data_IF_187107300250
#
_entry.id   IF_187107300250
#
_cell.length_a   1.000
_cell.length_b   1.000
_cell.length_c   1.000
_cell.angle_alpha   90.00
_cell.angle_beta   90.00
_cell.angle_gamma   90.00
#
_symmetry.space_group_name_H-M   'P 1'
#
loop_
_entity.id
_entity.type
_entity.pdbx_description
1 polymer ?
#
# COMPACT_ATOMS: atom_id res chain seq x y z
N UNK A 1 14.14 -15.27 2.65
CA UNK A 1 14.44 -13.84 2.06
C UNK A 1 13.65 -13.39 1.35
N UNK A 2 12.58 -11.92 1.60
CA UNK A 2 12.02 -11.02 0.39
C UNK A 2 13.00 -10.30 -0.12
N UNK A 3 12.88 -10.54 -1.64
CA UNK A 3 12.91 -9.36 -2.40
C UNK A 3 11.92 -8.91 -3.24
N UNK A 4 12.30 -7.70 -3.78
CA UNK A 4 11.67 -7.48 -4.48
C UNK A 4 11.31 -7.62 -6.15
N UNK A 5 10.08 -7.29 -6.66
CA UNK A 5 10.34 -8.38 -8.15
C UNK A 5 8.92 -7.53 -8.94
N UNK A 6 9.67 -6.16 -9.70
CA UNK A 6 8.54 -5.05 -9.81
C UNK A 6 7.88 -4.58 -8.59
N UNK A 7 6.59 -4.31 -9.35
CA UNK A 7 5.44 -4.04 -7.50
C UNK A 7 4.78 -5.23 -6.97
N UNK A 8 5.56 -6.69 -7.46
CA UNK A 8 5.39 -7.84 -6.76
C UNK A 8 7.06 -8.16 -5.60
N UNK A 9 6.53 -9.11 -4.61
CA UNK A 9 7.43 -9.84 -4.14
C UNK A 9 8.14 -10.48 -4.41
N UNK A 10 9.21 -11.78 -4.53
CA UNK A 10 9.19 -13.07 -4.29
C UNK A 10 9.95 -13.19 -3.12
N UNK A 11 9.51 -14.69 -2.13
CA UNK A 11 10.38 -15.41 -1.12
C UNK A 11 10.96 -16.24 -1.05
N UNK A 12 12.40 -16.45 -0.52
CA UNK A 12 12.62 -17.84 -0.10
C UNK A 12 13.14 -17.96 1.22
N UNK A 13 13.60 -19.08 1.41
CA UNK A 13 13.46 -19.73 2.78
C UNK A 13 14.96 -20.05 3.53
N UNK A 14 15.85 -18.79 3.28
CA UNK A 14 17.04 -19.27 3.38
C UNK A 14 17.45 -19.37 5.08
N UNK A 15 17.01 -19.19 6.20
CA UNK A 15 17.20 -19.20 7.28
C UNK A 15 15.96 -19.87 8.35
N UNK A 16 16.23 -20.38 9.27
CA UNK A 16 14.99 -20.22 10.54
C UNK A 16 15.48 -19.43 11.63
N UNK A 17 14.48 -18.19 11.52
CA UNK A 17 14.88 -17.35 12.88
C UNK A 17 14.71 -18.03 14.19
N UNK A 18 13.75 -19.17 14.87
CA UNK A 18 14.00 -19.86 15.77
C UNK A 18 13.42 -20.98 14.88
N UNK A 19 14.11 -22.16 15.69
CA UNK A 19 14.36 -23.71 15.79
C UNK A 19 14.24 -24.25 17.32
N UNK A 20 13.57 -25.04 17.19
CA UNK A 20 13.30 -26.08 18.32
C UNK A 20 13.68 -27.61 18.03
N UNK A 21 14.21 -28.24 19.23
CA UNK A 21 14.03 -29.59 19.00
C UNK A 21 12.86 -30.11 20.07
N UNK A 22 12.11 -28.98 21.12
CA UNK A 22 11.10 -29.36 21.42
C UNK A 22 9.82 -29.91 20.85
N UNK A 23 9.23 -31.44 20.37
CA UNK A 23 7.71 -31.83 19.66
C UNK A 23 6.51 -30.90 19.96
N UNK A 24 6.69 -30.13 20.97
CA UNK A 24 5.82 -29.16 21.47
C UNK A 24 5.73 -27.96 20.57
N UNK A 25 6.91 -27.39 20.37
CA UNK A 25 6.79 -26.19 19.08
C UNK A 25 5.85 -26.13 18.51
N UNK A 26 4.90 -25.40 18.40
CA UNK A 26 4.03 -24.83 17.63
C UNK A 26 3.48 -23.34 17.37
N UNK A 27 5.02 -22.77 16.91
CA UNK A 27 4.83 -21.05 16.56
C UNK A 27 4.19 -20.41 15.87
N UNK A 28 2.87 -20.16 16.05
CA UNK A 28 1.81 -19.84 15.33
C UNK A 28 1.95 -18.24 14.53
N UNK A 29 2.55 -17.55 15.07
CA UNK A 29 2.65 -15.92 15.02
C UNK A 29 4.02 -15.05 15.50
N UNK A 30 4.59 -14.16 14.79
CA UNK A 30 5.29 -13.63 14.84
C UNK A 30 5.40 -11.98 14.67
N UNK A 31 6.03 -10.86 15.62
CA UNK A 31 5.14 -9.49 15.51
C UNK A 31 6.50 -8.57 16.10
N UNK A 32 7.01 -7.31 16.03
CA UNK A 32 7.49 -6.61 16.28
C UNK A 32 6.98 -5.65 17.39
N UNK A 33 7.54 -6.11 18.64
CA UNK A 33 6.98 -6.06 19.92
C UNK A 33 7.18 -4.16 20.43
N UNK A 34 6.67 -3.96 21.47
CA UNK A 34 6.56 -2.65 21.89
C UNK A 34 8.04 -1.84 22.10
N UNK A 35 9.63 -3.00 22.48
CA UNK A 35 10.75 -2.81 22.71
C UNK A 35 11.90 -2.88 21.26
N UNK A 36 10.81 -3.31 20.07
CA UNK A 36 11.57 -3.41 18.76
C UNK A 36 12.11 -5.09 18.76
N UNK A 37 12.09 -5.43 19.65
CA UNK A 37 12.05 -7.22 19.91
C UNK A 37 11.20 -7.95 18.50
N UNK A 38 11.75 -8.90 17.89
CA UNK A 38 10.64 -10.37 17.46
C UNK A 38 10.26 -10.78 18.55
N UNK A 39 8.56 -11.00 18.89
CA UNK A 39 7.63 -12.06 20.20
C UNK A 39 7.15 -12.44 18.88
N UNK A 40 7.39 -13.91 19.82
CA UNK A 40 6.79 -15.30 18.59
C UNK A 40 5.43 -15.76 20.00
N UNK A 41 4.41 -16.08 19.44
CA UNK A 41 3.65 -16.66 20.20
C UNK A 41 3.35 -18.09 19.70
N UNK A 42 3.78 -18.81 20.57
CA UNK A 42 3.87 -20.41 20.45
C UNK A 42 2.80 -21.43 20.92
N UNK A 43 1.46 -22.33 20.45
CA UNK A 43 0.40 -22.41 21.04
C UNK A 43 1.12 -23.54 21.94
N UNK A 44 2.04 -24.12 21.90
CA UNK A 44 2.57 -25.31 22.63
C UNK A 44 1.52 -27.00 22.25
N UNK A 45 2.07 -27.02 21.32
CA UNK A 45 1.20 -28.20 20.58
C UNK A 45 1.71 -29.50 19.71
N UNK A 46 1.32 -30.29 20.14
CA UNK A 46 1.80 -31.72 19.05
C UNK A 46 1.26 -31.89 17.84
N UNK A 47 0.30 -31.85 18.21
CA UNK A 47 -0.57 -31.83 16.74
C UNK A 47 -1.32 -29.98 16.30
N UNK A 48 -0.75 -29.76 15.46
CA UNK A 48 -1.87 -28.45 14.55
C UNK A 48 -2.21 -28.67 13.56
N UNK A 49 -2.41 -30.01 13.27
CA UNK A 49 -3.62 -30.52 11.83
C UNK A 49 -4.71 -30.18 12.49
N UNK A 50 -6.22 -29.74 11.86
CA UNK A 50 -7.59 -29.79 11.95
C UNK A 50 -7.90 -30.91 11.17
N UNK A 51 -7.41 -31.32 9.74
CA UNK A 51 -7.68 -32.50 9.13
C UNK A 51 -6.68 -32.59 7.67
N UNK A 52 -6.43 -33.87 7.46
CA UNK A 52 -7.88 -34.64 7.34
C UNK A 52 -7.50 -35.33 8.44
N UNK A 53 -8.28 -36.45 8.82
CA UNK A 53 -8.22 -37.07 10.18
C UNK A 53 -7.10 -38.18 9.78
N UNK A 54 -5.82 -38.27 10.53
CA UNK A 54 -4.89 -39.72 10.11
C UNK A 54 -5.61 -41.00 10.24
N UNK A 55 -4.69 -42.15 9.62
CA UNK A 55 -5.66 -43.58 9.89
C UNK A 55 -5.44 -44.03 11.38
N UNK A 56 -6.64 -44.73 11.89
CA UNK A 56 -6.22 -44.66 13.12
C UNK A 56 -7.01 -43.94 14.24
N UNK A 57 -7.62 -43.12 13.79
CA UNK A 57 -8.23 -41.70 14.53
C UNK A 57 -9.40 -41.42 13.93
N UNK A 58 -10.15 -41.46 15.25
CA UNK A 58 -11.82 -40.78 14.75
C UNK A 58 -12.22 -38.90 14.34
N UNK A 59 -12.84 -38.72 13.23
CA UNK A 59 -13.13 -37.35 13.00
C UNK A 59 -14.23 -36.94 14.68
N UNK A 60 -14.26 -35.69 15.24
CA UNK A 60 -14.72 -35.51 16.15
C UNK A 60 -15.77 -34.93 15.60
N UNK A 61 -16.14 -33.66 16.95
CA UNK A 61 -17.30 -32.29 17.16
C UNK A 61 -16.55 -31.21 15.71
N UNK A 62 -16.96 -30.53 15.08
CA UNK A 62 -16.44 -29.99 14.39
C UNK A 62 -15.76 -29.55 13.10
N UNK A 63 -15.48 -31.28 12.71
CA UNK A 63 -14.36 -31.96 11.59
C UNK A 63 -13.16 -32.12 11.85
N UNK A 64 -12.79 -32.03 13.38
CA UNK A 64 -11.57 -31.98 13.74
C UNK A 64 -11.23 -33.91 13.84
N UNK A 65 -9.94 -34.20 13.71
CA UNK A 65 -10.13 -35.67 14.31
C UNK A 65 -9.42 -35.79 16.05
N UNK A 66 -10.05 -36.39 16.79
CA UNK A 66 -9.47 -36.95 18.03
C UNK A 66 -8.36 -37.26 18.22
N UNK A 67 -7.86 -36.25 19.42
CA UNK A 67 -6.65 -37.05 20.36
C UNK A 67 -6.28 -36.52 21.16
N UNK A 68 -6.02 -36.94 22.43
CA UNK A 68 -5.53 -36.66 23.57
C UNK A 68 -4.14 -35.98 23.79
N UNK A 69 -3.43 -35.76 22.90
CA UNK A 69 -2.03 -34.79 22.26
C UNK A 69 -2.71 -33.47 22.30
N UNK A 70 -3.64 -33.02 21.85
CA UNK A 70 -3.73 -31.48 21.71
C UNK A 70 -3.59 -30.75 23.42
N UNK A 71 -2.95 -30.03 23.66
CA UNK A 71 -2.61 -29.23 24.40
C UNK A 71 -3.84 -28.04 24.34
N UNK A 72 -4.47 -27.72 25.54
CA UNK A 72 -5.57 -27.14 26.17
C UNK A 72 -5.67 -25.51 26.98
N UNK A 73 -4.03 -25.66 27.73
CA UNK A 73 -3.66 -25.30 28.94
C UNK A 73 -2.97 -24.09 28.68
N UNK A 74 -1.78 -24.56 27.42
CA UNK A 74 -0.97 -23.81 27.67
C UNK A 74 -0.22 -23.43 26.16
N UNK A 75 0.61 -22.24 26.67
CA UNK A 75 1.23 -21.62 25.13
C UNK A 75 2.57 -21.07 25.67
N UNK A 76 3.26 -20.46 25.06
CA UNK A 76 4.50 -20.00 25.05
C UNK A 76 4.62 -18.41 24.51
N UNK A 77 5.25 -17.64 25.60
CA UNK A 77 5.40 -16.22 24.42
C UNK A 77 7.00 -16.18 24.14
N UNK A 78 7.49 -16.36 22.87
CA UNK A 78 8.93 -16.16 23.24
C UNK A 78 9.35 -14.66 22.70
N UNK A 79 10.48 -13.92 23.28
CA UNK A 79 10.73 -12.62 23.34
C UNK A 79 12.47 -12.75 22.39
N UNK A 80 12.26 -12.96 21.33
CA UNK A 80 13.64 -13.00 20.52
C UNK A 80 14.49 -11.68 20.46
N UNK A 81 15.57 -11.69 20.64
CA UNK A 81 16.32 -10.39 21.51
C UNK A 81 17.94 -10.31 20.73
N UNK A 82 18.32 -9.78 20.00
CA UNK A 82 19.42 -9.52 19.41
C UNK A 82 20.60 -9.15 20.17
N UNK A 83 21.53 -10.23 20.37
CA UNK A 83 22.56 -10.06 21.19
C UNK A 83 23.41 -8.52 21.30
N UNK A 84 23.68 -8.11 20.57
CA UNK A 84 24.45 -6.71 20.31
C UNK A 84 23.25 -5.88 19.79
N UNK A 85 22.09 -5.88 19.93
CA UNK A 85 21.07 -4.82 19.30
C UNK A 85 20.47 -3.57 20.37
N UNK A 86 20.48 -2.68 19.74
CA UNK A 86 19.79 -1.65 20.70
C UNK A 86 18.03 -1.92 20.54
N UNK A 87 17.76 -1.82 21.68
CA UNK A 87 16.37 -2.07 22.24
C UNK A 87 15.55 -0.94 21.82
N UNK A 88 14.43 -0.79 21.53
CA UNK A 88 13.81 0.18 21.08
C UNK A 88 13.31 1.19 22.32
N UNK A 89 13.22 2.72 22.73
CA UNK A 89 12.92 3.36 23.41
C UNK A 89 11.70 3.11 24.38
N UNK A 90 11.68 2.92 25.14
CA UNK A 90 10.10 2.63 25.98
C UNK A 90 8.83 3.71 25.74
N UNK A 91 8.37 3.39 25.14
CA UNK A 91 7.15 4.80 24.41
C UNK A 91 5.94 4.57 26.00
N UNK A 92 5.50 5.79 26.51
CA UNK A 92 4.16 5.70 27.37
C UNK A 92 3.46 7.06 26.62
N UNK A 93 2.11 6.53 25.68
CA UNK A 93 1.87 7.86 25.10
C UNK A 93 0.31 8.41 26.12
N UNK A 94 0.18 7.42 27.10
CA UNK A 94 -0.95 8.04 27.99
C UNK A 94 -1.46 9.15 28.28
N UNK A 95 -0.40 9.83 28.63
CA UNK A 95 -0.06 11.55 28.95
C UNK A 95 0.63 12.10 28.00
N UNK A 96 0.86 11.80 26.81
CA UNK A 96 1.89 12.53 26.18
C UNK A 96 1.15 13.45 25.39
N UNK A 97 1.63 14.92 25.18
CA UNK A 97 1.11 16.21 25.14
C UNK A 97 0.82 15.99 23.11
N UNK A 98 -0.16 16.99 22.44
CA UNK A 98 -0.06 17.11 21.42
C UNK A 98 1.08 16.71 20.14
N UNK A 99 2.27 17.78 20.95
CA UNK A 99 3.89 17.63 20.35
C UNK A 99 4.11 16.73 20.39
N UNK A 100 4.02 15.99 21.68
CA UNK A 100 4.71 14.59 21.88
C UNK A 100 4.29 13.33 21.12
N UNK A 101 3.18 13.78 20.67
CA UNK A 101 2.38 12.28 19.86
C UNK A 101 2.58 12.73 18.49
N UNK A 102 3.23 13.51 17.95
CA UNK A 102 3.69 14.35 16.62
C UNK A 102 4.92 13.53 16.36
N UNK A 103 5.91 13.57 17.45
CA UNK A 103 7.36 13.13 17.35
C UNK A 103 7.10 11.72 17.54
N UNK A 104 6.44 11.24 18.35
CA UNK A 104 6.29 9.31 18.13
C UNK A 104 5.73 9.34 16.96
N UNK A 105 5.47 9.93 15.92
CA UNK A 105 5.41 9.20 14.98
C UNK A 105 6.55 9.23 14.09
N UNK A 106 7.75 9.57 14.60
CA UNK A 106 8.64 9.14 14.11
C UNK A 106 9.76 7.94 14.55
N UNK A 107 9.00 7.39 15.69
CA UNK A 107 9.57 6.52 16.66
C UNK A 107 10.04 4.63 16.00
N UNK A 108 10.61 4.20 16.02
CA UNK A 108 11.26 3.02 15.06
C UNK A 108 10.16 2.13 15.09
N UNK A 109 9.29 1.58 16.49
CA UNK A 109 8.77 0.96 16.63
C UNK A 109 6.78 1.34 15.57
N UNK A 110 6.68 0.59 14.84
CA UNK A 110 5.52 0.89 13.89
C UNK A 110 4.17 0.65 15.15
N UNK A 111 4.25 -0.24 16.23
CA UNK A 111 3.37 -0.21 17.01
C UNK A 111 3.36 1.23 17.82
N UNK A 112 4.10 2.02 18.33
CA UNK A 112 3.96 3.10 18.73
C UNK A 112 3.79 4.15 17.57
N UNK A 113 3.90 4.42 16.30
CA UNK A 113 3.43 5.07 15.31
C UNK A 113 2.22 5.31 15.47
N UNK A 114 1.62 3.92 15.04
CA UNK A 114 0.08 3.60 14.47
C UNK A 114 -0.76 3.87 15.74
N UNK A 115 -0.27 3.91 17.16
CA UNK A 115 -0.75 4.22 18.59
C UNK A 115 -1.10 5.82 18.79
N UNK A 116 0.27 6.65 18.15
CA UNK A 116 0.07 8.15 17.96
C UNK A 116 -0.66 8.48 17.11
N UNK A 117 -0.61 7.98 15.61
CA UNK A 117 -1.76 8.25 14.75
C UNK A 117 -2.81 8.31 15.15
N UNK A 118 -3.07 6.88 15.96
CA UNK A 118 -4.75 6.86 16.29
C UNK A 118 -5.13 8.22 16.95
N UNK A 119 -4.26 8.58 18.55
CA UNK A 119 -4.14 9.36 19.45
C UNK A 119 -4.92 10.66 18.21
N UNK A 120 -3.87 10.89 17.64
CA UNK A 120 -4.06 12.28 17.25
C UNK A 120 -5.13 12.57 15.72
N UNK A 121 -5.45 11.65 15.59
CA UNK A 121 -7.11 11.37 14.76
C UNK A 121 -8.00 11.24 15.33
N UNK A 122 -8.10 10.74 16.60
CA UNK A 122 -9.38 10.66 17.70
C UNK A 122 -9.17 11.92 18.44
N UNK A 123 -8.42 12.35 18.96
CA UNK A 123 -8.33 14.04 19.55
C UNK A 123 -8.99 14.83 18.44
N UNK A 124 -9.22 14.01 17.48
CA UNK A 124 -9.94 15.52 16.24
C UNK A 124 -9.72 17.25 16.53
N UNK A 125 -8.30 17.18 16.51
CA UNK A 125 -7.45 18.83 17.30
C UNK A 125 -6.67 18.90 15.85
N UNK A 126 -7.01 20.43 15.57
CA UNK A 126 -6.34 21.57 14.92
C UNK A 126 -4.89 21.81 14.43
N UNK A 127 -4.82 21.81 16.50
CA UNK A 127 -4.05 22.57 16.58
C UNK A 127 -2.01 21.66 16.01
N UNK A 128 -2.03 20.57 15.95
CA UNK A 128 -1.01 19.96 15.45
C UNK A 128 -0.56 20.10 14.13
N UNK A 129 -1.63 20.60 13.24
CA UNK A 129 -1.06 20.97 12.06
C UNK A 129 0.03 21.20 11.53
N UNK A 130 0.75 22.34 11.82
CA UNK A 130 2.02 23.17 11.36
C UNK A 130 3.16 21.71 11.24
N UNK A 131 3.14 21.61 13.21
CA UNK A 131 4.13 20.46 12.91
C UNK A 131 4.14 18.95 12.46
N UNK A 132 2.87 18.60 11.92
CA UNK A 132 2.51 17.81 11.42
C UNK A 132 3.16 18.32 9.94
N UNK A 133 2.80 19.22 9.29
CA UNK A 133 3.15 19.85 7.81
C UNK A 133 4.88 19.96 7.34
N UNK A 134 5.69 20.21 8.69
CA UNK A 134 7.22 19.94 8.92
C UNK A 134 7.68 18.62 8.67
N UNK A 135 6.88 17.32 9.58
CA UNK A 135 7.10 16.28 8.99
C UNK A 135 7.23 15.93 7.58
N UNK A 136 5.95 16.26 6.42
CA UNK A 136 5.34 16.22 5.58
C UNK A 136 6.38 16.55 4.41
N UNK A 137 7.01 17.19 5.05
CA UNK A 137 8.29 18.42 4.40
C UNK A 137 9.14 17.67 4.47
N UNK A 138 9.82 17.23 5.66
CA UNK A 138 11.23 16.76 5.97
C UNK A 138 11.73 15.84 4.63
N UNK A 139 12.77 15.95 3.88
CA UNK A 139 13.49 15.31 2.86
C UNK A 139 14.41 14.32 3.29
N UNK A 140 14.44 14.37 4.58
CA UNK A 140 15.24 12.86 5.13
C UNK A 140 14.49 11.65 4.77
N UNK A 141 15.23 10.59 4.67
CA UNK A 141 14.99 9.10 4.86
C UNK A 141 15.96 8.47 5.03
N UNK A 142 15.65 7.14 5.95
CA UNK A 142 16.83 6.13 6.93
C UNK A 142 17.52 5.31 6.02
N UNK A 143 18.32 4.57 6.07
CA UNK A 143 19.11 3.79 5.23
C UNK A 143 18.44 3.18 4.67
N UNK A 144 17.31 2.80 4.71
CA UNK A 144 16.47 2.19 3.93
C UNK A 144 15.34 2.55 3.23
N UNK A 145 15.54 3.53 2.70
CA UNK A 145 14.88 4.58 2.08
C UNK A 145 13.50 5.39 2.80
N UNK A 146 13.28 5.11 3.54
CA UNK A 146 11.73 5.11 4.62
C UNK A 146 12.35 7.13 5.32
N UNK A 147 10.68 7.24 4.79
CA UNK A 147 10.59 8.52 5.72
C UNK A 147 9.00 8.32 7.01
N UNK A 148 9.42 7.59 7.77
CA UNK A 148 8.14 7.34 8.20
C UNK A 148 7.30 8.04 8.73
N UNK A 149 7.84 9.25 9.72
CA UNK A 149 7.42 10.32 10.23
C UNK A 149 6.55 11.64 9.23
N UNK A 150 7.05 11.83 7.88
CA UNK A 150 6.55 12.17 6.88
C UNK A 150 5.01 11.11 6.44
N UNK A 151 5.03 9.61 6.30
CA UNK A 151 4.32 8.73 5.87
C UNK A 151 3.06 8.87 6.91
N UNK A 152 3.26 8.73 8.41
CA UNK A 152 2.23 8.84 9.31
C UNK A 152 1.48 10.41 9.34
N UNK A 153 2.17 11.26 9.17
CA UNK A 153 1.92 12.97 9.24
C UNK A 153 0.80 12.94 8.00
N UNK A 154 1.19 12.24 6.78
CA UNK A 154 0.19 12.54 5.64
C UNK A 154 -1.22 11.68 6.28
N UNK A 155 -1.37 10.67 6.95
CA UNK A 155 -2.10 9.80 7.05
C UNK A 155 -2.76 10.57 8.47
N UNK A 156 -2.18 11.41 9.45
CA UNK A 156 -2.88 12.14 10.68
C UNK A 156 -3.64 13.07 9.62
N UNK A 157 -3.02 14.21 8.69
CA UNK A 157 -3.65 14.93 8.24
C UNK A 157 -5.05 14.32 7.30
N UNK A 158 -4.94 13.57 6.46
CA UNK A 158 -5.95 12.61 5.98
C UNK A 158 -7.21 12.19 7.02
N UNK A 159 -6.64 11.49 8.16
CA UNK A 159 -7.70 10.90 9.10
C UNK A 159 -8.25 12.36 9.96
N UNK A 160 -7.67 13.70 9.69
CA UNK A 160 -8.20 14.61 10.67
C UNK A 160 -9.26 15.75 9.67
N UNK A 161 -9.16 15.14 7.97
CA UNK A 161 -10.20 15.73 7.08
C UNK A 161 -9.43 17.31 6.72
N UNK A 162 -7.98 17.08 7.03
CA UNK A 162 -7.44 18.48 6.76
C UNK A 162 -7.09 18.51 5.01
N UNK A 163 -6.68 17.20 4.56
CA UNK A 163 -6.78 17.05 3.06
C UNK A 163 -7.38 17.01 2.24
N UNK A 164 -8.74 17.08 2.96
CA UNK A 164 -10.48 17.53 1.87
C UNK A 164 -10.88 19.07 2.46
N UNK A 165 -9.87 19.86 3.30
CA UNK A 165 -10.53 21.30 4.00
C UNK A 165 -10.46 21.97 3.47
N UNK A 166 -9.30 21.84 1.88
CA UNK A 166 -9.23 23.20 1.22
C UNK A 166 -8.46 23.73 1.66
N UNK A 167 -7.70 23.13 2.66
CA UNK A 167 -6.02 24.37 3.47
C UNK A 167 -5.29 24.07 2.31
N UNK A 168 -4.92 25.11 2.12
CA UNK A 168 -4.01 25.73 0.81
C UNK A 168 -2.79 25.15 1.46
N UNK A 169 -2.31 25.04 2.45
CA UNK A 169 -0.79 24.57 2.65
C UNK A 169 -0.74 23.38 3.33
N UNK A 170 -1.89 22.29 3.41
CA UNK A 170 -1.68 20.63 3.41
C UNK A 170 -1.86 20.85 2.05
N UNK A 171 -2.63 21.25 1.29
CA UNK A 171 -2.62 20.67 -0.22
C UNK A 171 -1.32 20.74 -0.53
N UNK A 172 -0.55 21.82 -0.51
CA UNK A 172 0.15 22.53 -0.93
C UNK A 172 1.82 21.56 -0.69
N UNK A 173 1.86 21.03 0.61
CA UNK A 173 2.79 19.99 1.40
C UNK A 173 2.51 18.71 0.89
N UNK A 174 0.66 18.23 0.53
CA UNK A 174 0.88 16.94 -0.08
C UNK A 174 1.12 16.93 -1.44
N UNK A 175 1.07 17.62 -2.21
CA UNK A 175 1.45 17.95 -3.67
C UNK A 175 3.09 17.92 -3.63
N UNK A 176 3.83 18.53 -2.56
CA UNK A 176 5.19 18.87 -2.73
C UNK A 176 5.36 16.81 -2.09
N UNK A 177 4.94 16.10 -1.57
CA UNK A 177 5.46 15.04 -0.82
C UNK A 177 5.33 14.18 -2.12
N UNK A 178 4.78 14.45 -3.75
CA UNK A 178 4.78 13.53 -4.75
C UNK A 178 5.96 13.57 -5.31
N UNK A 179 6.73 14.79 -4.85
CA UNK A 179 8.41 14.42 -4.88
C UNK A 179 9.27 14.30 -3.98
N UNK A 180 8.94 13.57 -3.17
CA UNK A 180 9.82 13.19 -1.88
C UNK A 180 10.53 12.45 -2.26
N UNK A 181 12.18 12.53 -2.07
CA UNK A 181 12.99 11.56 -2.32
C UNK A 181 12.61 9.84 -1.76
N UNK A 182 12.21 9.78 -0.64
CA UNK A 182 11.47 8.26 0.00
C UNK A 182 10.28 7.66 -1.23
N UNK A 183 10.74 6.54 -1.80
CA UNK A 183 9.00 6.04 -2.25
C UNK A 183 8.17 5.96 -1.74
N UNK A 184 8.04 6.11 -0.28
CA UNK A 184 7.17 5.25 0.26
C UNK A 184 6.67 6.36 0.81
N UNK A 185 6.95 8.13 1.26
CA UNK A 185 6.33 9.10 0.96
C UNK A 185 5.53 9.23 -0.45
N UNK A 186 5.96 9.22 -1.33
CA UNK A 186 5.89 9.11 -3.05
C UNK A 186 4.19 8.58 -3.42
N UNK A 187 4.47 7.43 -2.29
CA UNK A 187 3.18 6.20 -2.48
C UNK A 187 2.07 6.74 -1.62
N UNK A 188 2.22 7.10 -0.43
CA UNK A 188 1.43 7.26 0.64
C UNK A 188 1.03 9.06 0.30
N UNK A 189 1.70 9.72 -0.68
CA UNK A 189 0.96 11.28 -0.93
C UNK A 189 0.13 10.77 -1.89
N UNK A 190 0.38 10.05 -2.73
CA UNK A 190 -0.58 9.53 -3.81
C UNK A 190 -1.98 8.84 -3.11
N UNK A 191 -1.69 8.00 -2.18
CA UNK A 191 -3.03 7.59 -1.59
C UNK A 191 -3.92 8.28 -0.73
N UNK A 192 -3.54 9.70 -0.69
CA UNK A 192 -4.13 10.68 0.28
C UNK A 192 -4.45 11.89 -0.54
N UNK A 193 -4.15 11.22 -2.02
CA UNK A 193 -4.64 13.06 -2.88
C UNK A 193 -6.84 12.25 -3.02
N UNK A 194 -7.02 13.73 -3.11
CA UNK A 194 -8.36 13.92 -3.02
C UNK A 194 -8.95 13.75 -4.77
N UNK A 195 -10.20 13.06 -4.74
CA UNK A 195 -10.62 13.09 -6.24
C UNK A 195 -11.21 14.03 -6.57
N UNK A 196 -9.93 15.14 -7.09
CA UNK A 196 -10.26 16.71 -7.85
C UNK A 196 -9.42 16.55 -9.12
N UNK A 197 -9.77 17.37 -9.97
CA UNK A 197 -8.73 17.67 -10.91
C UNK A 197 -7.88 18.21 -10.99
N UNK A 198 -7.13 18.84 -9.70
CA UNK A 198 -6.42 19.59 -8.93
C UNK A 198 -4.95 17.88 -8.69
N UNK A 199 -5.73 17.15 -8.74
CA UNK A 199 -4.49 15.99 -7.83
C UNK A 199 -4.32 15.17 -9.26
N UNK A 200 -4.79 14.51 -10.38
CA UNK A 200 -4.52 14.36 -11.50
C UNK A 200 -3.09 15.17 -11.85
N UNK A 201 -3.28 16.15 -12.25
CA UNK A 201 -2.49 17.49 -12.63
C UNK A 201 -1.19 17.62 -11.50
N UNK A 202 -1.04 17.07 -10.13
CA UNK A 202 0.02 17.03 -9.75
C UNK A 202 0.83 15.26 -9.64
N UNK A 203 -0.44 14.65 -10.13
CA UNK A 203 0.53 13.49 -10.09
C UNK A 203 0.86 12.91 -11.19
N UNK A 204 0.69 13.57 -12.61
CA UNK A 204 1.03 13.67 -13.79
C UNK A 204 1.85 14.47 -13.95
N UNK A 205 1.51 15.66 -13.41
CA UNK A 205 3.04 16.16 -13.46
C UNK A 205 4.33 16.09 -12.69
N UNK A 206 4.14 15.37 -11.43
CA UNK A 206 4.60 14.81 -10.71
C UNK A 206 5.58 13.92 -11.30
N UNK A 207 5.02 12.73 -12.40
CA UNK A 207 5.54 11.39 -13.24
C UNK A 207 5.58 10.62 -13.22
N UNK A 208 4.75 10.33 -11.94
CA UNK A 208 4.25 9.19 -10.68
C UNK A 208 4.05 7.77 -11.63
N UNK A 209 2.97 7.70 -12.56
CA UNK A 209 2.70 7.08 -13.21
C UNK A 209 3.37 6.38 -14.36
N UNK A 210 4.92 6.87 -13.82
CA UNK A 210 6.22 6.35 -14.42
C UNK A 210 7.28 6.50 -13.71
N UNK A 211 6.80 6.54 -12.82
CA UNK A 211 8.12 6.55 -11.62
C UNK A 211 9.34 5.01 -11.56
N UNK A 212 10.19 5.76 -10.48
CA UNK A 212 11.39 4.81 -10.96
C UNK A 212 11.06 3.41 -9.96
N UNK A 213 10.00 3.72 -8.95
CA UNK A 213 9.47 2.60 -7.84
C UNK A 213 8.24 2.16 -8.69
N UNK A 214 8.15 0.64 -8.53
CA UNK A 214 7.27 -0.14 -9.59
C UNK A 214 6.16 0.57 -8.29
N UNK A 215 6.07 0.21 -7.11
CA UNK A 215 4.94 0.08 -5.90
C UNK A 215 4.78 1.45 -6.18
N UNK A 216 5.46 2.76 -6.34
CA UNK A 216 4.70 4.18 -6.38
C UNK A 216 4.13 3.94 -7.73
N UNK A 217 4.19 3.48 -8.75
CA UNK A 217 3.84 3.28 -10.12
C UNK A 217 2.23 2.56 -10.27
N UNK A 218 2.22 2.17 -9.63
CA UNK A 218 1.23 0.73 -9.09
C UNK A 218 0.20 1.67 -8.64
N UNK A 219 0.80 2.20 -7.13
CA UNK A 219 -0.24 3.02 -6.78
C UNK A 219 -0.57 4.71 -7.21
N UNK A 220 0.32 5.09 -8.39
CA UNK A 220 -0.14 6.64 -8.79
C UNK A 220 -1.18 5.65 -10.12
N UNK A 221 -1.39 4.60 -10.42
CA UNK A 221 -2.18 4.18 -11.51
C UNK A 221 -3.47 3.60 -11.11
N UNK A 222 -3.20 3.19 -10.13
CA UNK A 222 -4.83 3.02 -9.24
C UNK A 222 -5.52 3.92 -9.15
N UNK A 223 -4.62 4.89 -8.16
CA UNK A 223 -5.32 6.88 -8.10
C UNK A 223 -5.70 6.72 -9.26
N UNK A 224 -5.32 6.49 -10.41
CA UNK A 224 -5.82 7.59 -11.55
C UNK A 224 -7.42 6.52 -11.75
N UNK A 225 -7.72 5.26 -11.32
CA UNK A 225 -8.83 5.11 -11.38
C UNK A 225 -10.07 5.42 -10.72
N UNK A 226 -9.93 6.04 -9.61
CA UNK A 226 -10.10 7.03 -8.64
C UNK A 226 -10.52 8.37 -8.77
N UNK A 227 -9.38 9.17 -9.27
CA UNK A 227 -9.41 10.28 -9.72
C UNK A 227 -10.57 10.78 -10.74
N UNK A 228 -10.93 11.77 -11.35
CA UNK A 228 -11.88 12.39 -12.51
C UNK A 228 -11.24 11.70 -13.58
N UNK A 229 -12.24 11.33 -14.66
CA UNK A 229 -11.62 11.24 -15.62
C UNK A 229 -11.84 12.40 -16.63
N UNK A 230 -10.16 12.46 -17.25
CA UNK A 230 -9.86 13.64 -17.97
C UNK A 230 -9.39 12.84 -19.09
N UNK A 231 -8.80 14.06 -20.74
CA UNK A 231 -7.85 13.56 -21.18
C UNK A 231 -6.47 13.35 -20.66
N UNK A 232 -6.08 13.79 -19.75
CA UNK A 232 -4.80 13.70 -18.86
C UNK A 232 -4.80 12.36 -18.23
N UNK A 233 -5.79 11.94 -17.72
CA UNK A 233 -5.76 10.46 -17.08
C UNK A 233 -5.57 9.38 -17.95
N UNK A 234 -6.32 9.54 -19.15
CA UNK A 234 -5.88 8.84 -20.14
C UNK A 234 -4.85 8.47 -21.07
N UNK A 235 -4.14 9.27 -21.66
CA UNK A 235 -3.01 9.77 -21.71
C UNK A 235 -2.01 9.41 -20.66
N UNK A 236 -2.36 9.63 -19.19
CA UNK A 236 -0.76 8.68 -18.52
C UNK A 236 -1.05 7.44 -18.03
N UNK A 237 -2.33 7.05 -18.16
CA UNK A 237 -2.96 5.12 -18.77
C UNK A 237 -2.19 4.71 -19.65
N UNK A 238 -2.14 5.64 -20.81
CA UNK A 238 -1.53 4.86 -22.24
C UNK A 238 0.28 4.85 -21.82
N UNK A 239 0.24 6.02 -21.32
CA UNK A 239 1.96 6.11 -21.05
C UNK A 239 2.38 5.24 -20.06
N UNK A 240 1.54 5.21 -19.42
CA UNK A 240 2.26 3.72 -18.33
C UNK A 240 2.43 1.87 -18.96
N UNK A 241 1.41 2.13 -19.85
CA UNK A 241 1.21 0.74 -20.52
C UNK A 241 2.20 0.73 -21.85
N UNK A 242 2.48 1.79 -22.51
CA UNK A 242 3.88 2.04 -23.36
C UNK A 242 5.11 2.05 -22.78
N UNK A 243 5.41 2.08 -21.83
CA UNK A 243 6.47 2.24 -20.51
C UNK A 243 7.31 0.83 -21.00
N UNK A 244 8.15 0.68 -21.51
CA UNK A 244 9.16 -0.38 -22.05
C UNK A 244 9.89 -0.74 -20.57
N UNK A 245 9.98 0.19 -19.79
CA UNK A 245 11.17 -0.17 -18.69
C UNK A 245 10.60 0.78 -17.17
N UNK A 246 10.34 -0.32 -16.01
CA UNK A 246 10.74 -1.42 -16.11
C UNK A 246 10.58 -2.57 -16.71
N UNK A 247 10.52 -4.27 -16.87
CA UNK A 247 10.30 -4.89 -17.31
C UNK A 247 8.62 -5.15 -16.63
N UNK A 248 8.09 -5.48 -17.90
CA UNK A 248 6.31 -5.79 -17.93
C UNK A 248 6.07 -6.05 -16.39
N UNK A 249 5.34 -5.60 -15.73
CA UNK A 249 4.30 -5.90 -14.36
C UNK A 249 2.86 -5.98 -14.59
N UNK A 250 2.42 -7.63 -14.04
CA UNK A 250 1.29 -7.34 -14.58
C UNK A 250 0.52 -6.80 -14.03
N UNK A 251 1.14 -6.08 -12.53
CA UNK A 251 -0.19 -5.87 -11.86
C UNK A 251 0.06 -4.61 -12.27
N UNK A 252 1.02 -3.78 -12.70
CA UNK A 252 0.75 -2.10 -13.22
C UNK A 252 -0.15 -2.28 -14.30
N UNK A 253 -0.26 -3.46 -15.43
CA UNK A 253 -1.00 -4.05 -16.29
C UNK A 253 -2.81 -4.20 -15.95
N UNK A 254 -2.54 -4.58 -14.97
CA UNK A 254 -3.89 -4.78 -14.18
C UNK A 254 -4.56 -3.60 -13.56
N UNK A 255 -4.03 -2.46 -12.98
CA UNK A 255 -4.17 -1.46 -12.60
C UNK A 255 -4.49 -0.48 -13.59
N UNK A 256 -3.70 -0.33 -14.94
CA UNK A 256 -3.94 0.43 -15.68
C UNK A 256 -5.54 -0.19 -16.39
N UNK A 257 -5.68 -1.14 -16.98
CA UNK A 257 -6.93 -2.12 -17.15
C UNK A 257 -7.98 -1.45 -16.08
N UNK A 258 -8.16 -1.61 -14.64
CA UNK A 258 -8.93 -0.27 -14.06
C UNK A 258 -9.45 1.11 -14.58
N UNK A 259 -8.12 1.40 -14.85
CA UNK A 259 -8.07 2.94 -14.24
C UNK A 259 -8.60 3.30 -16.27
N UNK A 260 -7.84 2.49 -17.19
CA UNK A 260 -8.26 2.77 -18.52
C UNK A 260 -10.21 2.38 -18.68
N UNK A 261 -10.58 1.22 -18.03
CA UNK A 261 -11.90 0.71 -17.92
C UNK A 261 -13.18 1.86 -16.60
N UNK A 262 -12.66 2.67 -15.85
CA UNK A 262 -13.18 4.03 -15.21
C UNK A 262 -13.53 5.42 -15.88
N UNK A 263 -12.57 5.23 -16.93
CA UNK A 263 -13.02 5.97 -18.41
C UNK A 263 -12.53 5.68 -19.92
N UNK A 264 -13.57 4.71 -19.49
CA UNK A 264 -13.30 3.52 -21.04
C UNK A 264 -13.41 4.63 -22.47
N UNK A 265 -14.41 5.52 -22.52
CA UNK A 265 -14.27 6.67 -23.76
C UNK A 265 -13.20 7.22 -24.18
N UNK A 266 -12.80 7.98 -23.30
CA UNK A 266 -11.93 8.87 -23.64
C UNK A 266 -10.47 7.96 -23.72
N UNK A 267 -10.49 6.91 -22.94
CA UNK A 267 -9.30 5.85 -22.84
C UNK A 267 -8.95 5.36 -24.14
N UNK A 268 -10.46 4.76 -24.99
CA UNK A 268 -10.82 4.47 -25.84
C UNK A 268 -9.80 5.24 -27.38
N UNK A 269 -10.66 7.11 -27.61
CA UNK A 269 -9.94 7.88 -28.17
C UNK A 269 -9.00 8.38 -28.25
N UNK A 270 -8.10 8.04 -26.77
CA UNK A 270 -6.80 8.41 -26.54
C UNK A 270 -6.26 7.30 -27.51
N UNK A 271 -6.48 6.53 -27.13
CA UNK A 271 -5.61 5.25 -28.13
C UNK A 271 -5.68 5.17 -29.52
N UNK A 272 -6.74 5.65 -30.11
CA UNK A 272 -7.01 5.80 -31.79
C UNK A 272 -5.78 6.88 -32.06
N UNK A 273 -6.22 7.55 -30.91
CA UNK A 273 -5.32 9.40 -31.55
C UNK A 273 -3.70 8.82 -31.31
N UNK A 274 -3.11 7.94 -31.01
CA UNK A 274 -2.09 7.88 -30.61
C UNK A 274 -1.14 6.82 -31.50
N UNK A 275 -0.02 7.00 -32.25
CA UNK A 275 1.06 6.21 -32.88
C UNK A 275 1.78 5.18 -32.47
N UNK A 276 1.79 5.33 -30.87
CA UNK A 276 3.15 3.74 -30.08
C UNK A 276 1.68 3.17 -29.97
N UNK A 277 1.56 1.84 -30.15
CA UNK A 277 1.47 0.54 -30.12
C UNK A 277 1.59 -0.36 -29.55
N UNK A 278 2.11 -1.04 -28.62
CA UNK A 278 2.32 -2.10 -27.92
C UNK A 278 1.27 -3.32 -27.49
N UNK A 279 2.24 -4.31 -27.17
CA UNK A 279 0.96 -5.52 -26.98
C UNK A 279 0.25 -5.35 -25.66
N UNK A 280 0.68 -4.92 -24.70
CA UNK A 280 0.31 -3.76 -23.50
C UNK A 280 -0.97 -3.46 -24.05
N UNK A 281 -0.93 -2.57 -24.89
CA UNK A 281 -2.03 -1.20 -25.11
C UNK A 281 -2.83 -2.33 -25.65
N UNK A 282 -2.77 -3.00 -26.49
CA UNK A 282 -3.50 -4.23 -27.29
C UNK A 282 -4.69 -4.72 -26.35
N UNK A 283 -3.96 -5.32 -25.16
CA UNK A 283 -4.84 -6.05 -24.75
C UNK A 283 -5.47 -5.79 -23.80
N UNK A 284 -5.05 -4.02 -23.01
CA UNK A 284 -5.77 -3.08 -22.09
C UNK A 284 -7.18 -3.06 -23.29
N UNK A 285 -6.96 -2.44 -24.54
CA UNK A 285 -8.01 -2.05 -25.24
C UNK A 285 -8.83 -2.86 -25.54
N UNK A 286 -8.51 -3.90 -25.51
CA UNK A 286 -9.47 -5.49 -26.50
C UNK A 286 -10.59 -5.49 -24.93
N UNK A 287 -9.84 -5.60 -23.70
CA UNK A 287 -10.64 -5.33 -22.20
C UNK A 287 -11.91 -4.87 -22.16
N UNK A 288 -11.15 -3.20 -22.36
CA UNK A 288 -11.78 -1.87 -22.36
C UNK A 288 -13.03 -1.78 -23.39
N UNK A 289 -12.76 -2.05 -24.47
CA UNK A 289 -13.51 -2.02 -25.35
C UNK A 289 -14.51 -3.18 -24.97
N UNK A 290 -14.42 -4.25 -25.04
CA UNK A 290 -15.26 -5.45 -24.74
C UNK A 290 -16.22 -4.88 -23.64
N UNK A 291 -15.61 -4.21 -22.47
CA UNK A 291 -16.41 -3.65 -21.47
C UNK A 291 -17.38 -2.88 -22.12
N UNK A 292 -16.92 -2.02 -22.71
CA UNK A 292 -17.29 -0.75 -22.66
C UNK A 292 -18.83 -0.68 -23.90
N UNK A 293 -18.47 -1.97 -24.90
CA UNK A 293 -19.61 -2.51 -25.72
C UNK A 293 -20.69 -2.83 -24.75
N UNK A 294 -20.18 -3.83 -24.09
CA UNK A 294 -21.64 -4.23 -23.44
C UNK A 294 -22.14 -3.14 -22.35
N UNK A 295 -21.71 -2.47 -22.12
CA UNK A 295 -22.41 -1.39 -20.87
C UNK A 295 -22.72 -0.63 -21.66
N UNK A 296 -23.17 -0.35 -22.88
CA UNK A 296 -24.26 0.51 -23.80
C UNK A 296 -24.53 1.89 -23.32
N UNK A 297 -23.03 2.45 -23.35
CA UNK A 297 -22.98 3.55 -23.09
C UNK A 297 -23.52 5.14 -23.92
N UNK A 298 -24.64 5.39 -24.32
CA UNK A 298 -25.07 6.64 -24.30
C UNK A 298 -24.18 7.47 -24.89
N UNK A 299 -24.22 7.00 -26.61
CA UNK A 299 -23.96 7.73 -27.52
C UNK A 299 -22.78 8.46 -27.86
N UNK A 300 -21.56 8.33 -27.15
CA UNK A 300 -20.21 8.59 -27.20
C UNK A 300 -19.30 7.45 -28.35
N UNK A 301 -20.28 6.35 -28.06
CA UNK A 301 -19.70 5.69 -29.55
C UNK A 301 -19.45 6.25 -30.94
N UNK A 302 -20.49 7.09 -31.10
CA UNK A 302 -20.28 8.57 -32.40
C UNK A 302 -18.35 8.77 -32.08
N UNK A 303 -18.42 9.31 -30.90
CA UNK A 303 -17.01 10.27 -31.32
C UNK A 303 -15.82 9.26 -31.41
N UNK A 304 -15.94 7.77 -30.85
CA UNK A 304 -14.89 7.03 -30.47
C UNK A 304 -14.99 6.59 -32.52
N UNK A 305 -16.09 6.20 -32.66
CA UNK A 305 -15.84 5.93 -34.41
C UNK A 305 -15.17 7.16 -35.67
N UNK A 306 -15.86 8.29 -35.19
CA UNK A 306 -15.08 9.67 -35.82
C UNK A 306 -13.68 9.82 -35.59
N UNK A 307 -13.07 8.91 -34.16
CA UNK A 307 -11.67 9.41 -33.78
C UNK A 307 -11.07 8.22 -34.98
N UNK A 308 -11.49 6.69 -34.86
CA UNK A 308 -11.19 5.83 -35.45
C UNK A 308 -11.10 6.26 -37.20
N UNK A 309 -11.84 7.14 -37.62
CA UNK A 309 -11.83 7.71 -39.48
C UNK A 309 -10.72 8.59 -39.25
N UNK A 310 -10.51 9.02 -38.84
CA UNK A 310 -9.06 9.93 -38.95
C UNK A 310 -7.84 9.53 -38.31
N UNK A 311 -7.39 8.57 -37.64
CA UNK A 311 -6.59 7.62 -37.31
C UNK A 311 -5.53 6.85 -38.61
#
# INVERSE_FOLDING_TARGET
MLSQDGSGFQSTNPFNLLASDDQWSAPIMAEVGPDGCVWVIDWYNYIVQHNPTPHGFETGKGQAYETKLRDKRHGRIYRVVHEAGPLAPAADLSKASPLQLVEALRHPVMLVRKHAQRLLVERGKNDVILPLLELVNDRSYDAVGLNVGAIHALWVLHGLGQVHSKNVDVIKSVHAALKHPSPGVRRNAVQVLEPVAGSVDALTSAGLHLDRDANVRLAAVLALADLPATDRTANAVIQSLASSAPAPDRWIRDAATSAAASDGANFLIAVAGNAQWSESIGEVTRVVAGHYARSNPDGRLGNLLTALQSA
#
